data_IF_478568355904
#
_entry.id   IF_478568355904
#
_cell.length_a   1.000
_cell.length_b   1.000
_cell.length_c   1.000
_cell.angle_alpha   90.00
_cell.angle_beta   90.00
_cell.angle_gamma   90.00
#
_symmetry.space_group_name_H-M   'P 1'
#
loop_
_entity.id
_entity.type
_entity.pdbx_description
1 polymer ?
2 non-polymer ?
3 water ?
#
# COMPACT_ATOMS: atom_id res chain seq x y z
N UNK A 1 24.91 22.17 -2.16
CA UNK A 1 23.80 21.42 -2.73
C UNK A 1 23.82 19.94 -2.31
N UNK A 2 22.70 19.24 -2.52
CA UNK A 2 22.57 17.85 -2.11
C UNK A 2 23.63 16.88 -2.64
N UNK A 3 23.98 15.91 -1.80
CA UNK A 3 24.95 14.88 -2.13
C UNK A 3 24.25 13.67 -2.76
N UNK A 4 22.98 13.49 -2.41
CA UNK A 4 22.18 12.38 -2.94
C UNK A 4 22.15 12.30 -4.46
N UNK A 5 22.18 11.08 -5.00
CA UNK A 5 22.10 10.89 -6.45
C UNK A 5 20.87 11.61 -7.01
N UNK A 6 20.89 11.87 -8.31
CA UNK A 6 19.78 12.53 -8.98
C UNK A 6 18.46 11.78 -8.77
N UNK A 7 18.41 10.50 -9.18
CA UNK A 7 17.22 9.65 -9.06
C UNK A 7 16.65 9.63 -7.64
N UNK A 8 17.51 9.76 -6.64
CA UNK A 8 17.06 9.77 -5.26
C UNK A 8 16.43 11.12 -4.97
N UNK A 9 17.11 12.18 -5.40
CA UNK A 9 16.61 13.52 -5.22
C UNK A 9 15.18 13.63 -5.79
N UNK A 10 14.98 13.05 -6.97
CA UNK A 10 13.68 13.05 -7.66
C UNK A 10 12.63 12.20 -6.93
N UNK A 11 13.08 11.21 -6.16
CA UNK A 11 12.18 10.34 -5.42
C UNK A 11 11.63 11.13 -4.24
N UNK A 12 12.50 11.94 -3.64
CA UNK A 12 12.12 12.79 -2.52
C UNK A 12 11.10 13.82 -2.96
N UNK A 13 11.37 14.48 -4.06
CA UNK A 13 10.47 15.50 -4.58
C UNK A 13 9.09 14.89 -4.77
N UNK A 14 9.08 13.70 -5.35
CA UNK A 14 7.88 12.94 -5.64
C UNK A 14 6.98 12.67 -4.43
N UNK A 15 7.52 12.00 -3.41
CA UNK A 15 6.71 11.63 -2.26
C UNK A 15 6.34 12.80 -1.37
N UNK A 16 7.18 13.83 -1.36
CA UNK A 16 6.92 15.00 -0.54
C UNK A 16 6.20 16.10 -1.33
N UNK A 17 5.70 15.75 -2.51
CA UNK A 17 4.97 16.70 -3.34
C UNK A 17 3.65 17.11 -2.68
N UNK A 18 3.49 18.42 -2.45
CA UNK A 18 2.29 18.95 -1.83
C UNK A 18 1.10 18.99 -2.78
N UNK A 19 1.34 19.38 -4.03
CA UNK A 19 0.27 19.45 -5.02
C UNK A 19 -0.38 18.09 -5.21
N UNK A 20 0.40 17.04 -4.98
CA UNK A 20 -0.08 15.68 -5.12
C UNK A 20 -1.04 15.40 -3.99
N UNK A 21 -0.74 16.02 -2.85
CA UNK A 21 -1.55 15.87 -1.66
C UNK A 21 -2.92 16.50 -1.94
N UNK A 22 -2.90 17.74 -2.45
CA UNK A 22 -4.12 18.48 -2.79
C UNK A 22 -4.91 17.76 -3.87
N UNK A 23 -4.23 17.27 -4.90
CA UNK A 23 -4.87 16.54 -5.99
C UNK A 23 -5.64 15.32 -5.48
N UNK A 24 -4.98 14.56 -4.59
CA UNK A 24 -5.60 13.37 -4.00
C UNK A 24 -6.87 13.74 -3.24
N UNK A 25 -6.85 14.90 -2.57
CA UNK A 25 -8.00 15.35 -1.79
C UNK A 25 -9.15 15.82 -2.68
N UNK A 26 -8.83 16.66 -3.66
CA UNK A 26 -9.81 17.15 -4.62
C UNK A 26 -10.41 15.97 -5.41
N UNK A 27 -9.61 14.93 -5.65
CA UNK A 27 -10.10 13.78 -6.38
C UNK A 27 -11.07 12.97 -5.51
N UNK A 28 -11.11 13.30 -4.22
CA UNK A 28 -12.01 12.66 -3.26
C UNK A 28 -13.20 13.59 -3.03
N UNK A 29 -13.29 14.67 -3.81
CA UNK A 29 -14.39 15.62 -3.68
C UNK A 29 -14.28 16.39 -2.37
N UNK A 30 -13.07 16.50 -1.82
CA UNK A 30 -12.86 17.20 -0.57
C UNK A 30 -12.72 18.71 -0.75
N UNK A 31 -13.53 19.48 -0.03
CA UNK A 31 -13.44 20.92 -0.12
C UNK A 31 -12.18 21.40 0.60
N UNK A 32 -11.17 21.77 -0.17
CA UNK A 32 -9.91 22.24 0.37
C UNK A 32 -10.09 23.62 1.00
N UNK A 33 -11.24 24.22 0.75
CA UNK A 33 -11.57 25.51 1.34
C UNK A 33 -11.86 25.29 2.82
N UNK A 34 -12.72 24.33 3.11
CA UNK A 34 -13.12 23.97 4.47
C UNK A 34 -12.15 23.01 5.14
N UNK A 35 -11.66 22.04 4.36
CA UNK A 35 -10.70 21.08 4.89
C UNK A 35 -9.34 21.21 4.20
N UNK A 36 -8.64 22.32 4.46
CA UNK A 36 -7.31 22.56 3.90
C UNK A 36 -6.35 21.48 4.39
N UNK A 37 -5.25 21.31 3.67
CA UNK A 37 -4.23 20.31 3.98
C UNK A 37 -3.79 20.32 5.43
N UNK A 38 -3.49 21.51 5.95
CA UNK A 38 -3.00 21.64 7.31
C UNK A 38 -4.04 21.41 8.40
N UNK A 39 -5.28 21.15 7.99
CA UNK A 39 -6.36 20.92 8.94
C UNK A 39 -6.52 19.44 9.25
N UNK A 40 -5.98 18.58 8.39
CA UNK A 40 -6.05 17.13 8.59
C UNK A 40 -5.43 16.72 9.93
N UNK A 41 -6.09 15.80 10.63
CA UNK A 41 -5.57 15.37 11.93
C UNK A 41 -5.90 13.91 12.27
N UNK A 42 -4.91 13.22 12.82
CA UNK A 42 -5.03 11.83 13.24
C UNK A 42 -6.36 11.61 13.96
N UNK A 43 -6.60 12.43 14.98
CA UNK A 43 -7.82 12.36 15.78
C UNK A 43 -9.10 12.46 14.95
N UNK A 44 -9.13 13.40 14.01
CA UNK A 44 -10.31 13.57 13.15
C UNK A 44 -10.55 12.30 12.33
N UNK A 45 -9.45 11.65 11.98
CA UNK A 45 -9.47 10.41 11.21
C UNK A 45 -9.91 9.16 12.00
N UNK A 46 -9.48 9.05 13.26
CA UNK A 46 -9.92 7.91 14.09
C UNK A 46 -11.43 7.97 14.19
N UNK A 47 -11.93 9.18 14.44
CA UNK A 47 -13.35 9.44 14.57
C UNK A 47 -14.10 9.00 13.32
N UNK A 48 -13.58 9.38 12.16
CA UNK A 48 -14.19 9.04 10.88
C UNK A 48 -14.18 7.54 10.68
N UNK A 49 -13.07 6.90 11.03
CA UNK A 49 -12.98 5.44 10.92
C UNK A 49 -14.08 4.80 11.76
N UNK A 50 -14.27 5.33 12.98
CA UNK A 50 -15.26 4.81 13.93
C UNK A 50 -16.69 4.96 13.42
N UNK A 51 -16.97 6.07 12.76
CA UNK A 51 -18.29 6.29 12.16
C UNK A 51 -18.47 5.20 11.11
N UNK A 52 -17.44 5.03 10.30
CA UNK A 52 -17.46 4.04 9.24
C UNK A 52 -17.81 2.65 9.79
N UNK A 53 -17.17 2.26 10.89
CA UNK A 53 -17.48 0.96 11.52
C UNK A 53 -18.96 0.85 11.92
N UNK A 54 -19.47 1.91 12.52
CA UNK A 54 -20.85 1.96 12.96
C UNK A 54 -21.77 1.75 11.76
N UNK A 55 -21.43 2.40 10.65
CA UNK A 55 -22.20 2.22 9.42
C UNK A 55 -22.26 0.73 9.04
N UNK A 56 -21.10 0.07 8.99
CA UNK A 56 -21.06 -1.36 8.69
C UNK A 56 -22.02 -2.12 9.60
N UNK A 57 -21.94 -1.84 10.90
CA UNK A 57 -22.82 -2.50 11.88
C UNK A 57 -24.28 -2.25 11.53
N UNK A 58 -24.59 -1.00 11.19
CA UNK A 58 -25.94 -0.61 10.81
C UNK A 58 -26.35 -1.38 9.55
N UNK A 59 -25.43 -1.44 8.60
CA UNK A 59 -25.63 -2.11 7.31
C UNK A 59 -25.87 -3.61 7.50
N UNK A 60 -25.15 -4.22 8.43
CA UNK A 60 -25.26 -5.66 8.71
C UNK A 60 -26.53 -6.01 9.45
N UNK A 61 -26.95 -5.13 10.35
CA UNK A 61 -28.14 -5.38 11.16
C UNK A 61 -29.41 -5.01 10.40
N UNK A 62 -29.32 -3.96 9.60
CA UNK A 62 -30.47 -3.52 8.82
C UNK A 62 -31.14 -2.34 9.49
N UNK A 63 -30.33 -1.47 10.08
CA UNK A 63 -30.79 -0.26 10.77
C UNK A 63 -31.92 0.50 10.06
N UNK A 64 -32.59 1.36 10.82
CA UNK A 64 -33.78 2.07 10.33
C UNK A 64 -33.62 3.39 9.55
N UNK A 65 -32.88 3.35 8.46
CA UNK A 65 -32.74 4.49 7.55
C UNK A 65 -32.38 5.85 8.15
N UNK A 66 -32.91 6.17 9.32
CA UNK A 66 -32.58 7.43 9.96
C UNK A 66 -31.24 7.29 10.69
N UNK A 67 -30.97 6.10 11.21
CA UNK A 67 -29.69 5.85 11.89
C UNK A 67 -28.55 5.90 10.88
N UNK A 68 -28.86 5.52 9.65
CA UNK A 68 -27.89 5.51 8.56
C UNK A 68 -27.79 6.90 7.94
N UNK A 69 -28.80 7.72 8.21
CA UNK A 69 -28.82 9.08 7.69
C UNK A 69 -28.00 9.99 8.59
N UNK A 70 -28.06 9.76 9.90
CA UNK A 70 -27.27 10.57 10.82
C UNK A 70 -25.80 10.16 10.80
N UNK A 71 -25.55 8.87 10.59
CA UNK A 71 -24.19 8.37 10.50
C UNK A 71 -23.58 8.95 9.23
N UNK A 72 -24.36 8.99 8.15
CA UNK A 72 -23.89 9.53 6.87
C UNK A 72 -23.54 11.01 7.03
N UNK A 73 -24.45 11.75 7.66
CA UNK A 73 -24.25 13.16 7.90
C UNK A 73 -23.09 13.41 8.87
N UNK A 74 -22.95 12.54 9.87
CA UNK A 74 -21.84 12.68 10.82
C UNK A 74 -20.49 12.57 10.11
N UNK A 75 -20.41 11.71 9.10
CA UNK A 75 -19.17 11.51 8.35
C UNK A 75 -18.78 12.71 7.48
N UNK A 76 -19.75 13.28 6.79
CA UNK A 76 -19.52 14.44 5.92
C UNK A 76 -19.35 15.73 6.73
N UNK A 77 -19.62 15.66 8.02
CA UNK A 77 -19.43 16.83 8.87
C UNK A 77 -17.97 16.76 9.26
N UNK A 78 -17.47 15.54 9.46
CA UNK A 78 -16.07 15.35 9.79
C UNK A 78 -15.20 15.62 8.57
N UNK A 79 -15.48 14.91 7.48
CA UNK A 79 -14.75 15.09 6.21
C UNK A 79 -15.63 15.88 5.23
N UNK A 80 -15.46 17.21 5.19
CA UNK A 80 -16.18 18.18 4.36
C UNK A 80 -15.99 17.95 2.86
N UNK A 81 -17.05 17.51 2.19
CA UNK A 81 -17.02 17.28 0.75
C UNK A 81 -17.80 18.39 0.04
N UNK A 82 -17.56 18.55 -1.25
CA UNK A 82 -18.31 19.53 -2.04
C UNK A 82 -19.06 18.89 -3.20
N UNK A 83 -20.37 19.10 -3.20
CA UNK A 83 -21.23 18.56 -4.23
C UNK A 83 -22.04 19.73 -4.80
N UNK A 84 -22.33 20.70 -3.93
CA UNK A 84 -23.10 21.87 -4.28
C UNK A 84 -24.58 21.53 -4.25
N UNK A 85 -25.00 20.76 -5.25
CA UNK A 85 -26.38 20.30 -5.32
C UNK A 85 -26.38 18.77 -5.31
N UNK A 86 -27.54 18.17 -5.51
CA UNK A 86 -27.67 16.71 -5.52
C UNK A 86 -27.64 16.06 -4.14
N UNK A 87 -26.78 16.59 -3.26
CA UNK A 87 -26.61 16.06 -1.89
C UNK A 87 -25.60 14.93 -1.80
N UNK A 88 -25.00 14.75 -0.61
CA UNK A 88 -24.00 13.72 -0.32
C UNK A 88 -24.62 12.33 -0.33
N UNK A 89 -23.91 11.35 -0.86
CA UNK A 89 -24.45 9.99 -0.90
C UNK A 89 -24.67 9.38 0.49
N UNK A 90 -25.59 8.43 0.54
CA UNK A 90 -25.89 7.70 1.75
C UNK A 90 -24.87 6.56 1.78
N UNK A 91 -24.33 6.28 2.96
CA UNK A 91 -23.38 5.18 3.16
C UNK A 91 -24.23 4.05 3.66
N UNK A 92 -24.73 3.23 2.74
CA UNK A 92 -25.67 2.18 3.10
C UNK A 92 -25.28 0.81 2.55
N UNK A 93 -24.00 0.61 2.29
CA UNK A 93 -23.55 -0.68 1.79
C UNK A 93 -22.08 -0.94 2.07
N UNK A 94 -21.70 -2.22 2.09
CA UNK A 94 -20.33 -2.60 2.34
C UNK A 94 -19.46 -1.89 1.31
N UNK A 95 -20.07 -1.60 0.16
CA UNK A 95 -19.35 -0.92 -0.92
C UNK A 95 -18.89 0.48 -0.60
N UNK A 96 -19.77 1.32 -0.06
CA UNK A 96 -19.39 2.69 0.27
C UNK A 96 -18.46 2.76 1.47
N UNK A 97 -18.61 1.81 2.39
CA UNK A 97 -17.79 1.77 3.59
C UNK A 97 -16.35 1.39 3.26
N UNK A 98 -16.18 0.58 2.22
CA UNK A 98 -14.86 0.17 1.77
C UNK A 98 -14.12 1.31 1.04
N UNK A 99 -14.85 2.04 0.21
CA UNK A 99 -14.25 3.16 -0.50
C UNK A 99 -13.82 4.25 0.46
N UNK A 100 -14.73 4.64 1.36
CA UNK A 100 -14.44 5.70 2.33
C UNK A 100 -13.27 5.40 3.27
N UNK A 101 -13.13 4.13 3.65
CA UNK A 101 -12.05 3.73 4.55
C UNK A 101 -10.72 3.78 3.82
N UNK A 102 -10.74 3.34 2.56
CA UNK A 102 -9.55 3.35 1.73
C UNK A 102 -9.07 4.76 1.62
N UNK A 103 -10.02 5.70 1.55
CA UNK A 103 -9.71 7.12 1.43
C UNK A 103 -9.12 7.68 2.71
N UNK A 104 -9.61 7.20 3.86
CA UNK A 104 -9.13 7.62 5.18
C UNK A 104 -7.70 7.15 5.43
N UNK A 105 -7.38 5.93 4.99
CA UNK A 105 -6.01 5.40 5.09
C UNK A 105 -5.07 6.33 4.34
N UNK A 106 -5.46 6.66 3.11
CA UNK A 106 -4.68 7.53 2.25
C UNK A 106 -4.54 8.93 2.86
N UNK A 107 -5.67 9.53 3.24
CA UNK A 107 -5.69 10.86 3.87
C UNK A 107 -4.80 10.89 5.12
N UNK A 108 -4.76 9.78 5.84
CA UNK A 108 -3.95 9.66 7.06
C UNK A 108 -2.45 9.66 6.72
N UNK A 109 -2.09 9.03 5.62
CA UNK A 109 -0.69 8.95 5.21
C UNK A 109 -0.28 10.31 4.69
N UNK A 110 -1.25 11.07 4.20
CA UNK A 110 -1.02 12.44 3.71
C UNK A 110 -0.82 13.43 4.87
N UNK A 111 -1.53 13.18 5.97
CA UNK A 111 -1.41 13.99 7.17
C UNK A 111 0.02 13.78 7.70
N UNK A 112 0.46 12.53 7.68
CA UNK A 112 1.81 12.17 8.11
C UNK A 112 2.88 12.86 7.28
N UNK A 113 2.68 12.90 5.96
CA UNK A 113 3.66 13.49 5.04
C UNK A 113 3.71 15.00 5.18
N UNK A 114 2.54 15.64 5.26
CA UNK A 114 2.49 17.08 5.43
C UNK A 114 3.07 17.45 6.80
N UNK A 115 2.83 16.60 7.79
CA UNK A 115 3.32 16.83 9.14
C UNK A 115 4.83 16.66 9.27
N UNK A 116 5.40 15.69 8.59
CA UNK A 116 6.84 15.50 8.62
C UNK A 116 7.43 16.66 7.84
N UNK A 117 6.83 16.92 6.68
CA UNK A 117 7.27 17.99 5.78
C UNK A 117 7.37 19.34 6.48
N UNK A 118 6.49 19.55 7.46
CA UNK A 118 6.44 20.81 8.20
C UNK A 118 7.31 20.80 9.45
N UNK A 119 7.31 19.70 10.18
CA UNK A 119 8.11 19.55 11.37
C UNK A 119 9.59 19.74 11.09
N UNK A 120 10.39 19.94 12.13
CA UNK A 120 11.82 20.14 11.99
C UNK A 120 12.20 21.58 11.64
N UNK A 121 13.50 21.86 11.68
CA UNK A 121 13.99 23.20 11.38
C UNK A 121 14.00 23.50 9.88
N UNK A 122 13.47 24.66 9.51
CA UNK A 122 13.40 25.06 8.11
C UNK A 122 14.52 26.07 7.80
N UNK A 123 15.63 25.93 8.51
CA UNK A 123 16.81 26.78 8.32
C UNK A 123 17.55 26.43 7.04
N UNK A 124 17.59 27.37 6.11
CA UNK A 124 18.24 27.18 4.81
C UNK A 124 19.71 26.76 4.88
N UNK A 125 20.15 26.32 6.05
CA UNK A 125 21.54 25.85 6.19
C UNK A 125 21.79 24.77 5.14
N UNK A 126 20.85 23.83 5.07
CA UNK A 126 20.92 22.74 4.11
C UNK A 126 19.72 22.81 3.17
N UNK A 127 19.83 22.16 2.01
CA UNK A 127 18.76 22.19 1.03
C UNK A 127 17.62 21.25 1.41
N UNK A 128 16.39 21.62 1.03
CA UNK A 128 15.11 20.96 1.27
C UNK A 128 15.19 19.45 1.04
N UNK A 129 15.87 19.07 -0.04
CA UNK A 129 16.04 17.67 -0.39
C UNK A 129 16.69 16.86 0.72
N UNK A 130 17.93 17.21 1.03
CA UNK A 130 18.68 16.49 2.05
C UNK A 130 17.94 16.48 3.39
N UNK A 131 17.26 17.58 3.68
CA UNK A 131 16.51 17.68 4.92
C UNK A 131 15.34 16.72 4.89
N UNK A 132 14.48 16.86 3.89
CA UNK A 132 13.33 15.97 3.73
C UNK A 132 13.75 14.50 3.58
N UNK A 133 14.97 14.28 3.10
CA UNK A 133 15.48 12.92 2.97
C UNK A 133 15.70 12.34 4.36
N UNK A 134 16.17 13.17 5.28
CA UNK A 134 16.42 12.74 6.65
C UNK A 134 15.14 12.33 7.33
N UNK A 135 14.09 13.11 7.10
CA UNK A 135 12.79 12.87 7.72
C UNK A 135 12.24 11.46 7.52
N UNK A 136 12.62 10.79 6.43
CA UNK A 136 12.13 9.43 6.14
C UNK A 136 12.77 8.34 7.01
N UNK A 137 13.96 8.64 7.55
CA UNK A 137 14.67 7.71 8.43
C UNK A 137 14.97 6.37 7.79
N UNK A 138 15.24 6.39 6.49
CA UNK A 138 15.58 5.15 5.78
C UNK A 138 16.69 5.43 4.81
N UNK A 139 17.60 4.48 4.67
CA UNK A 139 18.73 4.66 3.77
C UNK A 139 18.32 4.24 2.35
N UNK A 140 18.43 5.17 1.42
CA UNK A 140 18.05 4.92 0.03
C UNK A 140 19.27 4.94 -0.88
N UNK A 141 19.43 3.89 -1.68
CA UNK A 141 20.53 3.77 -2.61
C UNK A 141 20.00 3.36 -3.97
N UNK A 142 20.64 3.85 -5.02
CA UNK A 142 20.27 3.49 -6.38
C UNK A 142 20.85 2.12 -6.67
N UNK A 143 20.14 1.31 -7.43
CA UNK A 143 20.65 0.02 -7.86
C UNK A 143 20.93 0.18 -9.35
N UNK A 144 22.18 -0.12 -9.75
CA UNK A 144 22.61 0.04 -11.15
C UNK A 144 21.81 -0.80 -12.13
N UNK A 145 21.40 -0.19 -13.23
CA UNK A 145 20.64 -0.87 -14.27
C UNK A 145 21.26 -2.21 -14.67
N UNK A 146 22.58 -2.25 -14.74
CA UNK A 146 23.27 -3.45 -15.17
C UNK A 146 23.85 -4.34 -14.07
N UNK A 147 23.12 -4.45 -12.96
CA UNK A 147 23.50 -5.30 -11.84
C UNK A 147 22.58 -6.53 -11.80
N UNK A 148 23.04 -7.61 -11.20
CA UNK A 148 22.24 -8.82 -11.12
C UNK A 148 20.97 -8.57 -10.32
N UNK A 149 21.02 -7.57 -9.43
CA UNK A 149 19.85 -7.19 -8.64
C UNK A 149 18.80 -6.65 -9.58
N UNK A 150 19.19 -5.67 -10.37
CA UNK A 150 18.29 -5.04 -11.34
C UNK A 150 17.70 -6.08 -12.29
N UNK A 151 18.57 -6.96 -12.80
CA UNK A 151 18.17 -8.01 -13.74
C UNK A 151 17.15 -8.96 -13.12
N UNK A 152 17.41 -9.36 -11.88
CA UNK A 152 16.50 -10.22 -11.14
C UNK A 152 15.14 -9.54 -11.06
N UNK A 153 15.18 -8.26 -10.66
CA UNK A 153 13.98 -7.45 -10.51
C UNK A 153 13.19 -7.24 -11.80
N UNK A 154 13.87 -6.79 -12.85
CA UNK A 154 13.22 -6.55 -14.14
C UNK A 154 12.54 -7.83 -14.64
N UNK A 155 13.17 -8.97 -14.40
CA UNK A 155 12.62 -10.26 -14.82
C UNK A 155 11.37 -10.64 -14.00
N UNK A 156 11.39 -10.29 -12.72
CA UNK A 156 10.28 -10.54 -11.80
C UNK A 156 9.07 -9.74 -12.28
N UNK A 157 9.32 -8.53 -12.77
CA UNK A 157 8.29 -7.63 -13.25
C UNK A 157 7.71 -8.03 -14.61
N UNK A 158 8.57 -8.51 -15.51
CA UNK A 158 8.13 -8.90 -16.84
C UNK A 158 7.41 -10.24 -16.82
N UNK A 159 7.97 -11.22 -16.13
CA UNK A 159 7.34 -12.53 -16.05
C UNK A 159 5.98 -12.46 -15.41
N UNK A 160 5.92 -11.89 -14.20
CA UNK A 160 4.67 -11.77 -13.44
C UNK A 160 3.67 -10.73 -13.93
N UNK A 161 3.95 -10.12 -15.08
CA UNK A 161 3.03 -9.17 -15.71
C UNK A 161 2.65 -9.75 -17.07
N UNK A 162 1.36 -9.90 -17.34
CA UNK A 162 0.92 -10.52 -18.59
C UNK A 162 0.04 -9.68 -19.50
N UNK A 163 -0.13 -10.17 -20.74
CA UNK A 163 -0.96 -9.53 -21.76
C UNK A 163 -2.44 -9.67 -21.43
N UNK A 164 -2.75 -10.52 -20.46
CA UNK A 164 -4.14 -10.73 -20.04
C UNK A 164 -4.71 -9.41 -19.54
N UNK A 165 -4.32 -9.00 -18.34
CA UNK A 165 -4.78 -7.74 -17.76
C UNK A 165 -3.97 -6.61 -18.40
N UNK A 166 -3.57 -6.85 -19.64
CA UNK A 166 -2.76 -5.89 -20.37
C UNK A 166 -3.53 -4.66 -20.77
N UNK A 167 -3.73 -3.77 -19.81
CA UNK A 167 -4.37 -2.49 -20.04
C UNK A 167 -3.21 -1.51 -20.17
N UNK A 168 -2.05 -1.96 -19.68
CA UNK A 168 -0.83 -1.17 -19.69
C UNK A 168 0.39 -2.07 -19.73
N UNK A 169 1.53 -1.48 -20.05
CA UNK A 169 2.82 -2.18 -20.05
C UNK A 169 3.66 -1.46 -19.01
N UNK A 170 4.63 -2.17 -18.44
CA UNK A 170 5.41 -1.64 -17.33
C UNK A 170 6.89 -1.40 -17.68
N UNK A 171 7.35 -0.18 -17.40
CA UNK A 171 8.74 0.22 -17.65
C UNK A 171 9.36 0.57 -16.29
N UNK A 172 10.43 -0.11 -15.93
CA UNK A 172 11.08 0.19 -14.65
C UNK A 172 12.04 1.35 -14.86
N UNK A 173 11.70 2.52 -14.30
CA UNK A 173 12.52 3.71 -14.43
C UNK A 173 13.71 3.71 -13.48
N UNK A 174 13.45 3.41 -12.22
CA UNK A 174 14.50 3.38 -11.20
C UNK A 174 14.14 2.34 -10.17
N UNK A 175 15.17 1.69 -9.62
CA UNK A 175 15.00 0.76 -8.52
C UNK A 175 15.94 1.18 -7.41
N UNK A 176 15.41 1.25 -6.20
CA UNK A 176 16.20 1.65 -5.06
C UNK A 176 16.28 0.51 -4.06
N UNK A 177 17.40 0.45 -3.35
CA UNK A 177 17.55 -0.51 -2.27
C UNK A 177 17.27 0.33 -1.03
N UNK A 178 16.44 -0.20 -0.12
CA UNK A 178 16.04 0.57 1.06
C UNK A 178 16.19 -0.21 2.37
N UNK A 179 16.65 0.51 3.39
CA UNK A 179 16.81 -0.06 4.72
C UNK A 179 16.35 0.96 5.76
N UNK A 180 15.16 0.75 6.30
CA UNK A 180 14.59 1.67 7.27
C UNK A 180 15.27 1.55 8.63
N UNK A 181 15.23 2.62 9.40
CA UNK A 181 15.81 2.63 10.73
C UNK A 181 15.09 1.57 11.58
N UNK A 182 15.86 0.61 12.10
CA UNK A 182 15.30 -0.43 12.94
C UNK A 182 14.58 -1.59 12.26
N UNK A 183 14.86 -1.81 10.98
CA UNK A 183 14.24 -2.93 10.27
C UNK A 183 15.20 -4.12 10.30
N UNK A 184 16.43 -3.82 10.69
CA UNK A 184 17.50 -4.81 10.78
C UNK A 184 17.42 -5.62 12.07
N UNK A 185 16.93 -4.99 13.13
CA UNK A 185 16.81 -5.63 14.43
C UNK A 185 15.44 -6.27 14.61
N UNK A 186 14.40 -5.49 14.32
CA UNK A 186 13.03 -5.95 14.46
C UNK A 186 12.75 -7.23 13.65
N UNK A 187 13.46 -7.38 12.53
CA UNK A 187 13.28 -8.53 11.65
C UNK A 187 14.18 -9.73 11.98
N UNK A 188 15.40 -9.46 12.43
CA UNK A 188 16.37 -10.51 12.76
C UNK A 188 15.77 -11.72 13.47
N UNK A 189 14.85 -11.49 14.42
CA UNK A 189 14.20 -12.58 15.14
C UNK A 189 13.23 -13.35 14.24
N UNK A 190 12.31 -12.64 13.60
CA UNK A 190 11.34 -13.25 12.71
C UNK A 190 12.00 -13.86 11.50
N UNK A 191 13.27 -13.52 11.27
CA UNK A 191 14.01 -14.08 10.14
C UNK A 191 14.26 -15.56 10.44
N UNK A 192 14.36 -15.87 11.73
CA UNK A 192 14.53 -17.25 12.19
C UNK A 192 13.18 -17.95 12.03
N UNK A 193 12.56 -17.70 10.88
CA UNK A 193 11.27 -18.25 10.49
C UNK A 193 11.46 -18.66 9.04
N UNK A 194 11.07 -19.89 8.71
CA UNK A 194 11.25 -20.38 7.35
C UNK A 194 10.27 -19.74 6.38
N UNK A 195 10.33 -20.16 5.13
CA UNK A 195 9.44 -19.66 4.09
C UNK A 195 9.51 -18.13 3.93
N UNK A 196 10.74 -17.62 3.75
CA UNK A 196 10.94 -16.19 3.53
C UNK A 196 10.83 -15.91 2.03
N UNK A 197 9.96 -14.98 1.66
CA UNK A 197 9.71 -14.69 0.26
C UNK A 197 9.84 -13.22 -0.06
N UNK A 198 10.25 -12.91 -1.30
CA UNK A 198 10.36 -11.53 -1.75
C UNK A 198 9.10 -11.19 -2.52
N UNK A 199 8.21 -10.41 -1.91
CA UNK A 199 6.91 -10.11 -2.51
C UNK A 199 6.65 -8.63 -2.78
N UNK A 200 5.63 -8.39 -3.60
CA UNK A 200 5.23 -7.06 -4.00
C UNK A 200 4.25 -6.39 -3.05
N UNK A 201 4.31 -5.06 -3.02
CA UNK A 201 3.36 -4.26 -2.27
C UNK A 201 3.22 -2.92 -2.96
N UNK A 202 2.05 -2.69 -3.57
CA UNK A 202 1.77 -1.46 -4.27
C UNK A 202 0.93 -0.57 -3.37
N UNK A 203 1.11 0.74 -3.51
CA UNK A 203 0.35 1.72 -2.75
C UNK A 203 0.41 3.05 -3.50
N UNK A 204 -0.54 3.94 -3.23
CA UNK A 204 -0.57 5.27 -3.85
C UNK A 204 0.72 5.99 -3.52
N UNK A 205 1.22 6.83 -4.43
CA UNK A 205 2.50 7.50 -4.17
C UNK A 205 2.46 8.47 -3.01
N UNK A 206 1.27 9.02 -2.73
CA UNK A 206 1.06 9.94 -1.61
C UNK A 206 1.18 9.23 -0.26
N UNK A 207 1.26 7.91 -0.27
CA UNK A 207 1.40 7.15 0.96
C UNK A 207 2.84 6.77 1.26
N UNK A 208 3.75 7.02 0.32
CA UNK A 208 5.13 6.61 0.49
C UNK A 208 6.00 7.27 1.55
N UNK A 209 5.73 8.54 1.84
CA UNK A 209 6.48 9.25 2.90
C UNK A 209 6.11 8.59 4.22
N UNK A 210 4.83 8.25 4.36
CA UNK A 210 4.30 7.59 5.54
C UNK A 210 4.71 6.13 5.67
N UNK A 211 4.89 5.46 4.53
CA UNK A 211 5.29 4.05 4.53
C UNK A 211 6.79 3.91 4.88
N UNK A 212 7.62 4.79 4.31
CA UNK A 212 9.05 4.77 4.59
C UNK A 212 9.31 5.28 6.00
N UNK A 213 8.62 6.34 6.39
CA UNK A 213 8.82 6.88 7.72
C UNK A 213 8.37 5.93 8.84
N UNK A 214 7.20 5.31 8.69
CA UNK A 214 6.66 4.44 9.73
C UNK A 214 6.52 2.95 9.43
N UNK A 215 6.85 2.54 8.20
CA UNK A 215 6.76 1.16 7.80
C UNK A 215 5.36 0.75 7.41
N UNK A 216 5.19 -0.45 6.87
CA UNK A 216 3.84 -0.91 6.55
C UNK A 216 3.10 -1.16 7.86
N UNK A 217 1.87 -0.71 7.95
CA UNK A 217 1.14 -0.85 9.19
C UNK A 217 -0.14 -1.67 9.04
N UNK A 218 -0.68 -2.07 10.18
CA UNK A 218 -1.92 -2.84 10.26
C UNK A 218 -3.02 -1.85 10.67
N UNK A 219 -4.18 -1.94 10.00
CA UNK A 219 -5.30 -1.04 10.26
C UNK A 219 -5.64 -0.94 11.75
N UNK A 220 -6.05 0.25 12.21
CA UNK A 220 -6.40 0.43 13.63
C UNK A 220 -7.71 -0.27 13.95
N UNK A 221 -7.93 -0.65 15.22
CA UNK A 221 -9.14 -1.33 15.66
C UNK A 221 -10.45 -0.63 15.26
N UNK A 222 -10.42 0.69 15.17
CA UNK A 222 -11.62 1.48 14.82
C UNK A 222 -11.94 1.41 13.35
N UNK A 223 -10.97 0.96 12.56
CA UNK A 223 -11.14 0.84 11.13
C UNK A 223 -12.20 -0.22 10.83
N UNK A 224 -13.04 0.04 9.82
CA UNK A 224 -13.93 -1.11 9.63
C UNK A 224 -13.09 -2.25 9.04
N UNK A 225 -13.64 -3.46 9.02
CA UNK A 225 -12.90 -4.60 8.49
C UNK A 225 -13.27 -4.91 7.04
N UNK A 226 -14.42 -4.40 6.61
CA UNK A 226 -14.88 -4.63 5.25
C UNK A 226 -13.77 -4.17 4.34
N UNK A 227 -13.35 -5.03 3.43
CA UNK A 227 -12.26 -4.67 2.53
C UNK A 227 -11.00 -5.47 2.76
N UNK A 228 -10.82 -5.97 3.98
CA UNK A 228 -9.68 -6.82 4.29
C UNK A 228 -10.16 -8.27 4.27
N UNK A 229 -10.20 -8.87 3.07
CA UNK A 229 -10.62 -10.25 2.87
C UNK A 229 -10.15 -11.21 3.94
N UNK A 230 -8.91 -11.06 4.39
CA UNK A 230 -8.35 -11.94 5.42
C UNK A 230 -8.02 -11.19 6.72
N UNK A 231 -8.79 -10.13 6.99
CA UNK A 231 -8.61 -9.35 8.20
C UNK A 231 -7.50 -8.31 8.13
N UNK A 232 -7.36 -7.57 9.22
CA UNK A 232 -6.37 -6.53 9.35
C UNK A 232 -4.95 -7.11 9.41
N UNK A 233 -4.25 -7.05 8.28
CA UNK A 233 -2.89 -7.52 8.21
C UNK A 233 -2.14 -6.70 7.19
N UNK A 234 -1.00 -7.21 6.73
CA UNK A 234 -0.19 -6.57 5.70
C UNK A 234 -0.27 -7.52 4.53
N UNK A 235 -0.64 -6.99 3.37
CA UNK A 235 -0.86 -7.78 2.15
C UNK A 235 0.25 -7.65 1.12
N UNK A 236 0.57 -8.77 0.47
CA UNK A 236 1.58 -8.79 -0.59
C UNK A 236 1.08 -9.66 -1.73
N UNK A 237 1.73 -9.57 -2.88
CA UNK A 237 1.39 -10.42 -4.00
C UNK A 237 2.69 -10.94 -4.59
N UNK A 238 2.62 -12.02 -5.36
CA UNK A 238 3.80 -12.58 -6.01
C UNK A 238 3.80 -12.33 -7.52
N UNK A 239 2.86 -11.52 -7.96
CA UNK A 239 2.76 -11.09 -9.35
C UNK A 239 2.58 -9.56 -9.33
N UNK A 240 3.54 -8.86 -9.95
CA UNK A 240 3.53 -7.42 -10.00
C UNK A 240 2.16 -6.93 -10.51
N UNK A 241 1.43 -7.82 -11.16
CA UNK A 241 0.12 -7.48 -11.68
C UNK A 241 -0.87 -7.12 -10.57
N UNK A 242 -0.96 -7.98 -9.54
CA UNK A 242 -1.88 -7.71 -8.45
C UNK A 242 -1.56 -6.43 -7.71
N UNK A 243 -0.30 -6.25 -7.32
CA UNK A 243 0.12 -5.06 -6.58
C UNK A 243 0.02 -3.77 -7.38
N UNK A 244 0.59 -3.78 -8.60
CA UNK A 244 0.56 -2.62 -9.48
C UNK A 244 -0.80 -1.92 -9.56
N UNK A 245 -1.86 -2.67 -9.32
CA UNK A 245 -3.20 -2.10 -9.37
C UNK A 245 -3.52 -1.25 -8.16
N UNK A 246 -2.61 -1.22 -7.18
CA UNK A 246 -2.86 -0.41 -5.98
C UNK A 246 -2.06 0.88 -6.00
N UNK A 247 -1.34 1.07 -7.10
CA UNK A 247 -0.52 2.26 -7.32
C UNK A 247 -1.42 3.39 -7.82
N UNK A 248 -2.62 3.02 -8.26
CA UNK A 248 -3.60 3.98 -8.78
C UNK A 248 -3.00 5.08 -9.69
N UNK A 249 -2.53 4.64 -10.86
CA UNK A 249 -1.91 5.53 -11.84
C UNK A 249 -2.90 5.71 -12.98
N UNK A 250 -2.55 6.57 -13.95
CA UNK A 250 -3.42 6.82 -15.08
C UNK A 250 -2.62 7.45 -16.20
N UNK A 251 -3.24 7.65 -17.35
CA UNK A 251 -2.55 8.29 -18.46
C UNK A 251 -2.22 9.73 -18.09
N UNK A 252 -2.91 10.25 -17.07
CA UNK A 252 -2.67 11.58 -16.55
C UNK A 252 -1.39 11.57 -15.71
N UNK A 253 -1.28 10.57 -14.83
CA UNK A 253 -0.08 10.37 -14.03
C UNK A 253 0.27 8.88 -14.11
N UNK A 254 1.00 8.48 -15.15
CA UNK A 254 1.39 7.12 -15.48
C UNK A 254 2.54 6.52 -14.68
N UNK A 255 3.22 7.32 -13.85
CA UNK A 255 4.31 6.78 -13.04
C UNK A 255 3.92 6.56 -11.58
N UNK A 256 4.28 5.40 -11.04
CA UNK A 256 3.98 5.02 -9.67
C UNK A 256 5.13 4.31 -8.97
N UNK A 257 4.96 4.08 -7.67
CA UNK A 257 5.98 3.43 -6.85
C UNK A 257 5.42 2.12 -6.31
N UNK A 258 6.28 1.15 -6.15
CA UNK A 258 5.86 -0.17 -5.67
C UNK A 258 7.00 -0.73 -4.85
N UNK A 259 6.68 -1.48 -3.81
CA UNK A 259 7.72 -2.05 -2.98
C UNK A 259 7.93 -3.54 -3.22
N UNK A 260 9.10 -4.00 -2.80
CA UNK A 260 9.45 -5.41 -2.79
C UNK A 260 9.92 -5.63 -1.37
N UNK A 261 9.20 -6.47 -0.64
CA UNK A 261 9.55 -6.73 0.73
C UNK A 261 9.81 -8.19 0.99
N UNK A 262 10.77 -8.47 1.86
CA UNK A 262 11.05 -9.84 2.22
C UNK A 262 10.15 -10.12 3.41
N UNK A 263 9.24 -11.06 3.26
CA UNK A 263 8.32 -11.39 4.33
C UNK A 263 8.54 -12.82 4.78
N UNK A 264 8.75 -12.98 6.07
CA UNK A 264 9.02 -14.28 6.67
C UNK A 264 7.65 -14.91 6.93
N UNK A 265 7.15 -15.66 5.95
CA UNK A 265 5.82 -16.25 6.00
C UNK A 265 5.54 -17.38 7.01
N UNK A 266 6.57 -18.15 7.36
CA UNK A 266 6.39 -19.28 8.25
C UNK A 266 5.44 -20.25 7.59
N UNK A 267 4.69 -21.02 8.37
CA UNK A 267 3.70 -21.94 7.82
C UNK A 267 2.46 -21.16 7.38
N UNK A 268 2.05 -21.36 6.13
CA UNK A 268 0.92 -20.62 5.56
C UNK A 268 -0.41 -21.34 5.64
N UNK A 269 -1.39 -20.65 6.22
CA UNK A 269 -2.74 -21.16 6.31
C UNK A 269 -3.38 -20.84 4.97
N UNK A 270 -3.56 -21.85 4.13
CA UNK A 270 -4.10 -21.63 2.79
C UNK A 270 -5.62 -21.60 2.70
N UNK A 271 -6.15 -20.58 2.02
CA UNK A 271 -7.59 -20.40 1.88
C UNK A 271 -7.93 -20.01 0.45
N UNK A 272 -9.18 -20.22 0.06
CA UNK A 272 -9.64 -19.93 -1.29
C UNK A 272 -10.65 -18.79 -1.36
N UNK A 273 -11.24 -18.46 -0.21
CA UNK A 273 -12.22 -17.37 -0.14
C UNK A 273 -11.95 -16.53 1.11
N UNK A 274 -12.52 -15.33 1.13
CA UNK A 274 -12.34 -14.43 2.26
C UNK A 274 -12.64 -15.10 3.58
N UNK A 275 -11.92 -14.69 4.60
CA UNK A 275 -12.09 -15.24 5.93
C UNK A 275 -11.41 -14.25 6.83
N UNK A 276 -12.13 -13.79 7.84
CA UNK A 276 -11.55 -12.83 8.76
C UNK A 276 -10.77 -13.55 9.85
N UNK A 277 -9.47 -13.66 9.61
CA UNK A 277 -8.56 -14.35 10.53
C UNK A 277 -8.07 -13.44 11.67
N UNK A 278 -6.79 -13.06 11.59
CA UNK A 278 -6.08 -12.27 12.61
C UNK A 278 -5.53 -13.25 13.66
N UNK A 279 -6.40 -14.17 14.08
CA UNK A 279 -6.08 -15.23 15.03
C UNK A 279 -5.87 -16.54 14.26
N UNK A 280 -4.61 -16.80 13.93
CA UNK A 280 -4.24 -17.95 13.11
C UNK A 280 -4.30 -19.28 13.85
N UNK A 281 -4.34 -20.38 13.09
CA UNK A 281 -4.29 -21.72 13.71
C UNK A 281 -2.87 -21.93 14.25
N UNK A 282 -2.74 -22.73 15.29
CA UNK A 282 -1.42 -23.01 15.86
C UNK A 282 -0.48 -23.59 14.79
N UNK A 283 0.73 -23.05 14.71
CA UNK A 283 1.70 -23.52 13.74
C UNK A 283 1.66 -22.76 12.42
N UNK A 284 0.69 -21.86 12.29
CA UNK A 284 0.57 -21.03 11.10
C UNK A 284 1.04 -19.63 11.49
N UNK A 285 1.77 -18.95 10.60
CA UNK A 285 2.29 -17.63 10.91
C UNK A 285 1.95 -16.64 9.81
N UNK A 286 1.09 -17.08 8.89
CA UNK A 286 0.68 -16.24 7.80
C UNK A 286 -0.46 -16.89 7.04
N UNK A 287 -1.16 -16.09 6.26
CA UNK A 287 -2.23 -16.60 5.41
C UNK A 287 -1.85 -16.51 3.95
N UNK A 288 -2.25 -17.52 3.17
CA UNK A 288 -2.03 -17.47 1.73
C UNK A 288 -3.37 -17.66 1.03
N UNK A 289 -3.83 -16.63 0.31
CA UNK A 289 -5.06 -16.72 -0.44
C UNK A 289 -4.72 -17.34 -1.78
N UNK A 290 -5.27 -18.52 -2.09
CA UNK A 290 -4.97 -19.20 -3.35
C UNK A 290 -5.64 -18.62 -4.61
N UNK A 291 -4.83 -18.18 -5.56
CA UNK A 291 -5.36 -17.62 -6.79
C UNK A 291 -5.39 -18.60 -7.95
N UNK A 292 -6.03 -18.17 -9.03
CA UNK A 292 -6.16 -18.98 -10.24
C UNK A 292 -4.82 -18.97 -10.97
N UNK A 293 -4.07 -17.89 -10.80
CA UNK A 293 -2.81 -17.68 -11.48
C UNK A 293 -1.62 -17.64 -10.56
N UNK A 294 -0.61 -18.42 -10.89
CA UNK A 294 0.58 -18.49 -10.05
C UNK A 294 1.85 -18.33 -10.86
N UNK A 295 2.90 -17.79 -10.23
CA UNK A 295 4.03 -17.79 -11.17
C UNK A 295 4.57 -19.23 -11.28
N UNK A 296 5.02 -19.60 -12.48
CA UNK A 296 5.56 -20.93 -12.72
C UNK A 296 6.61 -21.34 -11.68
N UNK A 297 6.26 -22.31 -10.84
CA UNK A 297 7.06 -22.87 -9.73
C UNK A 297 8.48 -23.30 -10.13
N UNK A 298 8.60 -23.90 -11.31
CA UNK A 298 9.89 -24.39 -11.78
C UNK A 298 10.95 -23.29 -11.95
N UNK A 299 10.50 -22.05 -12.19
CA UNK A 299 11.40 -20.93 -12.42
C UNK A 299 11.74 -20.12 -11.16
N UNK A 300 11.24 -20.54 -10.01
CA UNK A 300 11.53 -19.81 -8.78
C UNK A 300 13.03 -19.78 -8.51
N UNK A 301 13.53 -18.63 -8.11
CA UNK A 301 14.95 -18.45 -7.82
C UNK A 301 15.15 -18.13 -6.34
N UNK A 302 16.39 -18.16 -5.88
CA UNK A 302 16.66 -17.91 -4.47
C UNK A 302 17.64 -16.78 -4.10
N UNK A 303 17.84 -16.63 -2.80
CA UNK A 303 18.72 -15.60 -2.27
C UNK A 303 18.72 -15.62 -0.73
N UNK A 304 19.87 -15.97 -0.17
CA UNK A 304 20.05 -15.99 1.29
C UNK A 304 18.91 -16.66 2.04
N UNK A 305 18.08 -17.41 1.31
CA UNK A 305 16.94 -18.08 1.90
C UNK A 305 15.65 -17.42 1.47
N UNK A 306 15.79 -16.28 0.77
CA UNK A 306 14.63 -15.53 0.27
C UNK A 306 14.24 -15.99 -1.13
N UNK A 307 13.13 -16.70 -1.23
CA UNK A 307 12.62 -17.19 -2.49
C UNK A 307 12.04 -16.07 -3.35
N UNK A 308 12.45 -16.01 -4.61
CA UNK A 308 11.89 -15.03 -5.54
C UNK A 308 11.06 -15.77 -6.56
N UNK A 309 9.72 -15.70 -6.44
CA UNK A 309 8.77 -16.38 -7.32
C UNK A 309 8.59 -15.65 -8.62
N UNK A 310 9.68 -15.49 -9.38
CA UNK A 310 9.65 -14.77 -10.64
C UNK A 310 9.23 -15.61 -11.84
N UNK A 311 8.68 -16.78 -11.55
CA UNK A 311 8.19 -17.66 -12.59
C UNK A 311 7.20 -16.93 -13.46
N UNK A 312 7.24 -17.22 -14.75
CA UNK A 312 6.40 -16.59 -15.74
C UNK A 312 4.95 -16.24 -15.35
N UNK A 313 4.10 -17.23 -15.12
CA UNK A 313 2.71 -16.94 -14.80
C UNK A 313 1.78 -17.94 -15.47
N UNK A 314 1.30 -18.90 -14.69
CA UNK A 314 0.49 -19.98 -15.22
C UNK A 314 -0.78 -20.20 -14.40
N UNK A 315 -1.62 -21.11 -14.89
CA UNK A 315 -2.82 -21.48 -14.18
C UNK A 315 -2.35 -22.33 -13.00
N UNK A 316 -3.06 -22.25 -11.88
CA UNK A 316 -2.70 -23.04 -10.71
C UNK A 316 -3.59 -24.28 -10.58
N UNK A 317 -3.28 -25.12 -9.62
CA UNK A 317 -4.07 -26.33 -9.44
C UNK A 317 -5.56 -26.04 -9.29
N UNK A 318 -5.90 -25.17 -8.36
CA UNK A 318 -7.29 -24.83 -8.06
C UNK A 318 -7.73 -23.53 -8.73
N UNK A 319 -8.86 -23.60 -9.43
CA UNK A 319 -9.43 -22.42 -10.09
C UNK A 319 -10.73 -22.05 -9.36
N UNK A 320 -11.17 -22.96 -8.50
CA UNK A 320 -12.37 -22.87 -7.66
C UNK A 320 -12.13 -21.86 -6.55
N UNK A 321 -11.33 -20.86 -6.86
CA UNK A 321 -11.02 -19.84 -5.88
C UNK A 321 -11.70 -18.56 -6.33
N UNK A 322 -11.84 -17.63 -5.40
CA UNK A 322 -12.45 -16.35 -5.69
C UNK A 322 -11.32 -15.37 -5.97
N UNK A 323 -10.12 -15.91 -6.18
CA UNK A 323 -8.96 -15.08 -6.40
C UNK A 323 -8.30 -15.32 -7.75
N UNK A 324 -7.98 -14.23 -8.44
CA UNK A 324 -7.31 -14.33 -9.72
C UNK A 324 -5.83 -14.55 -9.45
N UNK A 325 -5.34 -14.01 -8.33
CA UNK A 325 -3.93 -14.09 -7.95
C UNK A 325 -3.81 -14.50 -6.50
N UNK A 326 -2.58 -14.79 -6.11
CA UNK A 326 -2.25 -15.14 -4.73
C UNK A 326 -2.21 -13.88 -3.89
N UNK A 327 -2.37 -14.06 -2.60
CA UNK A 327 -2.28 -12.97 -1.63
C UNK A 327 -1.53 -13.57 -0.47
N UNK A 328 -0.74 -12.74 0.21
CA UNK A 328 -0.01 -13.18 1.39
C UNK A 328 -0.21 -12.15 2.48
N UNK A 329 -0.73 -12.60 3.61
CA UNK A 329 -1.02 -11.69 4.73
C UNK A 329 -0.28 -12.14 5.96
N UNK A 330 0.40 -11.20 6.61
CA UNK A 330 1.05 -11.46 7.89
C UNK A 330 0.42 -10.48 8.87
N UNK A 331 0.34 -10.88 10.12
CA UNK A 331 -0.34 -10.08 11.12
C UNK A 331 0.59 -9.47 12.16
N UNK A 332 1.89 -9.51 11.85
CA UNK A 332 2.93 -8.93 12.70
C UNK A 332 3.88 -8.11 11.82
N UNK A 333 3.95 -6.81 12.08
CA UNK A 333 4.81 -5.90 11.31
C UNK A 333 6.27 -6.36 11.29
N UNK A 334 6.71 -7.04 12.34
CA UNK A 334 8.09 -7.51 12.40
C UNK A 334 8.43 -8.60 11.38
N UNK A 335 7.42 -9.18 10.75
CA UNK A 335 7.66 -10.21 9.74
C UNK A 335 7.96 -9.60 8.38
N UNK A 336 8.11 -8.29 8.32
CA UNK A 336 8.35 -7.61 7.06
C UNK A 336 9.67 -6.84 7.01
N UNK A 337 10.44 -7.06 5.94
CA UNK A 337 11.67 -6.35 5.72
C UNK A 337 11.68 -5.74 4.32
N UNK A 338 11.32 -4.47 4.22
CA UNK A 338 11.29 -3.76 2.94
C UNK A 338 12.70 -3.65 2.43
N UNK A 339 12.90 -4.07 1.17
CA UNK A 339 14.23 -4.07 0.60
C UNK A 339 14.42 -3.15 -0.59
N UNK A 340 13.39 -3.07 -1.42
CA UNK A 340 13.48 -2.25 -2.62
C UNK A 340 12.23 -1.46 -2.85
N UNK A 341 12.41 -0.34 -3.55
CA UNK A 341 11.34 0.55 -3.96
C UNK A 341 11.65 0.74 -5.45
N UNK A 342 10.60 0.72 -6.27
CA UNK A 342 10.76 0.87 -7.71
C UNK A 342 9.89 1.98 -8.21
N UNK A 343 10.46 2.82 -9.09
CA UNK A 343 9.69 3.85 -9.76
C UNK A 343 9.27 3.22 -11.09
N UNK A 344 7.97 3.01 -11.26
CA UNK A 344 7.47 2.38 -12.48
C UNK A 344 6.70 3.36 -13.37
N UNK A 345 6.80 3.17 -14.67
CA UNK A 345 6.06 3.99 -15.60
C UNK A 345 5.04 3.08 -16.27
N UNK A 346 3.80 3.52 -16.29
CA UNK A 346 2.70 2.76 -16.88
C UNK A 346 2.38 3.29 -18.26
N UNK A 347 2.47 2.42 -19.25
CA UNK A 347 2.13 2.79 -20.61
C UNK A 347 0.81 2.10 -20.92
N UNK A 348 -0.27 2.86 -20.86
CA UNK A 348 -1.60 2.30 -21.14
C UNK A 348 -1.84 2.10 -22.63
N UNK A 349 -2.50 1.00 -22.98
CA UNK A 349 -2.75 0.66 -24.37
C UNK A 349 -3.95 1.40 -24.97
N UNK A 350 -4.87 1.79 -24.09
CA UNK A 350 -6.09 2.52 -24.42
C UNK A 350 -6.50 2.57 -25.89
X LIG B 1 -3.01 -5.74 -1.54
X LIG B 1 -1.77 -5.81 -2.15
X LIG B 1 -1.37 -7.04 -2.64
X LIG B 1 -4.80 -5.13 -0.56
X LIG B 1 -0.87 -4.66 -2.29
X LIG B 1 -5.87 -4.37 0.12
X LIG B 1 -6.17 -2.19 -0.87
X LIG B 1 -7.15 -4.42 -0.67
X LIG B 1 -2.18 -8.16 -2.52
X LIG B 1 -3.42 -8.10 -1.94
X LIG B 1 -3.80 -6.86 -1.46
X LIG B 1 -4.93 -6.45 -0.83
X LIG B 1 -3.64 -4.67 -0.97
X LIG B 1 -1.19 -3.61 -1.48
X LIG B 1 0.04 -4.71 -3.09
X LIG B 1 -5.52 -2.94 0.21
X LIG B 1 -7.33 -3.06 -1.31
X LIG B 1 -6.12 -4.91 1.50
#
# INVERSE_FOLDING_TARGET
KSKLPKPVQDLIKMIFDVESMKKAMVEYEIDLQKMPLGKLSKRQIQAAYSILSEVQQAVSQGSSDSQILDLSNRFYTLIPHDFGMKKPPLLNNADSVQAKAEMLDNLLDIEVAYSLLRGGSDDSSKDPIDVNYEKLKTDIKVVDRDSEEAEIIRKYVKNTHATTHNAYDLEVIDIFKIEREGECQRYKPFKQLHNRRLLWHGSRTTNFAGILSQGLRIAPPEAPVTGYMFGKGIYFADMVSKSANYCHTSQGDPIGLILLGEVALGNMYELKHASHISKLPKGKHSVKGLGKTTPDPSANISLDGVDVPLGTGISSGVNDTSLLYNEYIVYDIAQVNLKYLLKLKFNFKT
3GN C4 C5 C6 C8 C10 C13 C15 C17 C1 C2 C3 N7 N9 N11 O12 N14 C16 C18
#
